data_IF_503985239437
#
_entry.id   IF_503985239437
#
_cell.length_a   1.000
_cell.length_b   1.000
_cell.length_c   1.000
_cell.angle_alpha   90.00
_cell.angle_beta   90.00
_cell.angle_gamma   90.00
#
_symmetry.space_group_name_H-M   'P 1'
#
loop_
_entity.id
_entity.type
_entity.pdbx_description
1 polymer ?
#
# COMPACT_ATOMS: atom_id res chain seq x y z
N UNK A 1 -36.93 -14.81 3.31
CA UNK A 1 -36.25 -13.52 3.43
C UNK A 1 -35.87 -13.13 4.46
N UNK A 2 -36.79 -13.29 5.76
CA UNK A 2 -36.54 -12.72 7.25
C UNK A 2 -35.87 -13.32 7.88
N UNK A 3 -35.39 -15.14 7.36
CA UNK A 3 -34.56 -15.68 8.26
C UNK A 3 -33.19 -15.50 7.54
N UNK A 4 -33.30 -15.29 6.10
CA UNK A 4 -31.61 -15.35 5.54
C UNK A 4 -31.30 -13.64 5.81
N UNK A 5 -32.08 -12.61 6.11
CA UNK A 5 -31.38 -11.25 6.64
C UNK A 5 -31.14 -11.23 8.20
N UNK A 6 -31.97 -12.15 8.93
CA UNK A 6 -31.27 -12.09 9.84
C UNK A 6 -29.95 -13.16 10.35
N UNK A 7 -29.81 -14.18 9.41
CA UNK A 7 -28.59 -14.95 9.58
C UNK A 7 -27.14 -14.06 9.39
N UNK A 8 -27.52 -13.01 7.98
CA UNK A 8 -26.40 -12.21 7.50
C UNK A 8 -26.02 -11.33 8.65
N UNK A 9 -27.11 -10.27 9.85
CA UNK A 9 -26.66 -9.78 10.78
C UNK A 9 -26.27 -10.39 11.95
N UNK A 10 -26.89 -11.75 12.13
CA UNK A 10 -25.58 -12.68 12.95
C UNK A 10 -24.39 -12.64 13.19
N UNK A 11 -23.73 -13.05 11.70
CA UNK A 11 -23.12 -13.33 11.35
C UNK A 11 -21.73 -12.06 10.92
N UNK A 12 -22.48 -10.90 10.45
CA UNK A 12 -22.08 -9.85 10.79
C UNK A 12 -21.31 -9.09 12.71
N UNK A 13 -21.74 -9.37 12.96
CA UNK A 13 -22.19 -9.26 15.13
C UNK A 13 -20.94 -10.51 15.33
N UNK A 14 -21.27 -11.49 14.87
CA UNK A 14 -20.39 -12.47 15.79
C UNK A 14 -18.94 -12.55 15.40
N UNK A 15 -18.36 -12.10 13.84
CA UNK A 15 -17.07 -11.98 13.65
C UNK A 15 -16.39 -11.22 14.47
N UNK A 16 -16.64 -9.87 14.70
CA UNK A 16 -15.89 -8.88 15.81
C UNK A 16 -16.33 -9.66 16.89
N UNK A 17 -16.77 -10.25 17.62
CA UNK A 17 -17.07 -10.40 18.85
C UNK A 17 -16.14 -11.80 18.93
N UNK A 18 -15.98 -12.80 18.21
CA UNK A 18 -15.07 -13.46 18.16
C UNK A 18 -13.30 -13.50 18.20
N UNK A 19 -13.19 -12.54 16.82
CA UNK A 19 -12.00 -12.08 17.39
C UNK A 19 -11.57 -11.31 18.59
N UNK A 20 -12.20 -10.53 18.70
CA UNK A 20 -12.25 -9.13 20.67
C UNK A 20 -12.07 -10.41 21.72
N UNK A 21 -12.78 -11.67 21.75
CA UNK A 21 -12.52 -12.64 22.54
C UNK A 21 -11.60 -13.63 22.18
N UNK A 22 -11.10 -13.74 21.25
CA UNK A 22 -9.55 -14.49 21.30
C UNK A 22 -8.50 -13.78 21.76
N UNK A 23 -8.26 -12.72 21.13
CA UNK A 23 -7.65 -11.54 21.72
C UNK A 23 -7.71 -11.42 23.24
N UNK A 24 -8.82 -11.31 24.03
CA UNK A 24 -9.06 -11.11 25.22
C UNK A 24 -8.61 -11.95 26.35
N UNK A 25 -8.74 -13.66 24.95
CA UNK A 25 -8.51 -14.86 26.30
C UNK A 25 -7.03 -14.84 26.41
N UNK A 26 -6.21 -14.27 24.93
CA UNK A 26 -4.78 -14.22 24.64
C UNK A 26 -4.23 -13.13 25.96
N UNK A 27 -4.64 -11.99 25.88
CA UNK A 27 -4.72 -11.08 27.07
C UNK A 27 -4.53 -11.59 28.57
N UNK A 28 -5.44 -12.36 28.70
CA UNK A 28 -5.70 -12.83 30.27
C UNK A 28 -4.64 -13.97 30.45
N UNK A 29 -4.61 -15.10 29.47
CA UNK A 29 -3.71 -16.42 29.91
C UNK A 29 -2.03 -15.80 29.42
N UNK A 30 -1.46 -14.76 28.34
CA UNK A 30 -0.34 -14.06 28.29
C UNK A 30 0.51 -14.49 29.87
N UNK A 31 1.61 -14.76 29.74
CA UNK A 31 2.39 -14.58 30.42
C UNK A 31 3.47 -13.19 30.38
N UNK A 32 2.78 -12.32 30.81
CA UNK A 32 3.36 -10.99 30.40
C UNK A 32 5.37 -10.98 31.50
N UNK A 33 5.59 -10.87 30.66
CA UNK A 33 7.17 -10.50 31.40
C UNK A 33 7.70 -9.40 30.55
N UNK A 34 8.03 -7.96 31.20
CA UNK A 34 8.50 -7.41 30.58
C UNK A 34 9.65 -6.95 30.75
N UNK A 35 10.82 -7.17 29.82
CA UNK A 35 12.10 -6.56 29.69
C UNK A 35 12.48 -5.07 29.32
N UNK A 36 13.14 -4.68 29.47
CA UNK A 36 14.09 -3.02 29.29
C UNK A 36 14.34 -3.52 27.34
N UNK A 37 14.50 -4.54 27.40
CA UNK A 37 15.48 -4.78 25.90
C UNK A 37 14.22 -5.48 25.39
N UNK A 38 13.31 -6.10 25.33
CA UNK A 38 12.17 -6.58 24.81
C UNK A 38 11.31 -5.49 24.56
N UNK A 39 11.53 -4.14 25.10
CA UNK A 39 9.91 -2.87 24.74
C UNK A 39 10.85 -2.15 23.35
N UNK A 40 12.16 -3.04 23.16
CA UNK A 40 13.40 -1.79 22.22
C UNK A 40 12.73 -2.40 20.52
N UNK A 41 12.83 -1.67 19.89
CA UNK A 41 13.12 -2.33 18.02
C UNK A 41 14.40 -3.39 17.91
N UNK A 42 14.41 -4.00 17.38
CA UNK A 42 16.04 -5.15 17.25
C UNK A 42 16.32 -4.33 16.29
N UNK A 43 17.58 -3.66 16.66
CA UNK A 43 18.24 -2.59 16.10
C UNK A 43 19.86 -3.34 16.36
N UNK A 44 20.81 -3.77 15.31
CA UNK A 44 21.38 -4.50 15.86
C UNK A 44 22.91 -3.73 16.72
N UNK A 45 22.77 -3.87 17.77
CA UNK A 45 23.21 -2.92 18.93
C UNK A 45 23.37 -1.22 18.83
N UNK A 46 22.81 -1.06 18.20
CA UNK A 46 23.06 0.82 18.30
C UNK A 46 21.54 1.14 18.30
N UNK A 47 21.39 2.47 19.18
CA UNK A 47 20.34 3.17 19.18
C UNK A 47 20.14 3.82 18.43
N UNK A 48 18.78 3.63 17.88
CA UNK A 48 18.32 4.72 16.78
C UNK A 48 18.58 6.30 16.94
N UNK A 49 19.28 6.86 16.94
CA UNK A 49 19.93 8.56 17.13
C UNK A 49 19.28 8.69 15.25
N UNK A 50 18.23 8.31 14.70
CA UNK A 50 17.86 8.47 13.30
C UNK A 50 16.78 9.53 13.06
N UNK A 51 16.31 9.73 11.87
CA UNK A 51 15.13 10.27 11.48
C UNK A 51 14.28 9.27 11.19
N UNK A 52 12.87 9.10 11.79
CA UNK A 52 11.97 7.97 11.87
C UNK A 52 11.71 7.85 10.22
N UNK A 53 11.54 8.85 9.19
CA UNK A 53 10.95 8.91 7.85
C UNK A 53 12.72 8.62 7.49
N UNK A 54 12.14 7.58 6.61
CA UNK A 54 13.11 7.15 5.35
C UNK A 54 12.17 7.48 4.03
N UNK A 55 13.41 8.00 3.49
CA UNK A 55 13.05 8.58 2.39
C UNK A 55 12.55 7.29 1.39
N UNK A 56 10.85 7.09 1.26
CA UNK A 56 10.53 6.39 -0.14
C UNK A 56 10.51 6.78 -1.31
N UNK A 57 10.37 6.23 -2.42
CA UNK A 57 10.44 6.44 -4.04
C UNK A 57 8.45 6.86 -4.02
N UNK A 58 8.52 7.89 -4.96
CA UNK A 58 7.41 8.72 -5.13
C UNK A 58 6.25 8.01 -5.59
N UNK A 59 6.99 6.52 -6.65
CA UNK A 59 5.86 5.56 -6.98
C UNK A 59 5.10 4.99 -6.12
N UNK A 60 5.22 4.94 -4.75
CA UNK A 60 4.04 4.51 -3.98
C UNK A 60 3.12 5.34 -3.66
N UNK A 61 3.47 6.51 -3.58
CA UNK A 61 2.24 7.60 -3.76
C UNK A 61 1.13 7.67 -5.08
N UNK A 62 2.32 7.28 -6.01
CA UNK A 62 1.45 7.51 -7.39
C UNK A 62 0.48 6.67 -7.56
N UNK A 63 0.76 5.36 -7.08
CA UNK A 63 -0.42 4.25 -7.28
C UNK A 63 -1.33 4.43 -6.56
N UNK A 64 -1.47 4.94 -5.26
CA UNK A 64 -2.08 5.43 -4.60
C UNK A 64 -2.98 6.74 -5.39
N UNK A 65 -2.84 7.83 -5.74
CA UNK A 65 -3.22 8.76 -6.48
C UNK A 65 -3.83 8.18 -7.53
N UNK A 66 -2.97 7.66 -8.45
CA UNK A 66 -4.00 7.03 -9.50
C UNK A 66 -4.83 5.39 -8.80
N UNK A 67 -4.82 5.02 -8.37
CA UNK A 67 -6.01 3.96 -7.62
C UNK A 67 -7.62 5.05 -7.13
N UNK A 68 -7.05 6.08 -6.77
CA UNK A 68 -8.83 6.95 -6.60
C UNK A 68 -9.37 6.62 -7.65
N UNK A 69 -9.11 7.73 -8.55
CA UNK A 69 -10.14 7.92 -10.04
C UNK A 69 -10.64 6.41 -10.90
N UNK A 70 -9.35 5.53 -10.97
CA UNK A 70 -10.05 4.50 -11.26
C UNK A 70 -11.07 3.59 -10.13
N UNK A 71 -10.80 3.81 -9.27
CA UNK A 71 -12.00 3.30 -8.32
C UNK A 71 -13.48 3.55 -8.43
N UNK A 72 -12.92 5.30 -8.63
CA UNK A 72 -14.49 5.92 -8.70
C UNK A 72 -15.56 4.92 -10.19
N UNK A 73 -14.05 5.23 -10.94
CA UNK A 73 -14.47 4.69 -12.30
C UNK A 73 -15.49 3.30 -12.14
N UNK A 74 -14.80 2.41 -11.50
CA UNK A 74 -15.53 1.22 -11.54
C UNK A 74 -16.95 1.76 -10.56
N UNK A 75 -16.78 1.99 -9.19
CA UNK A 75 -18.06 2.46 -8.88
C UNK A 75 -19.51 2.72 -9.42
N UNK A 76 -18.73 4.08 -10.79
CA UNK A 76 -20.00 4.79 -11.50
C UNK A 76 -20.45 3.75 -13.04
N UNK A 77 -19.62 2.33 -12.83
CA UNK A 77 -20.22 1.51 -13.57
C UNK A 77 -20.98 0.47 -13.33
N UNK A 78 -20.88 0.13 -11.86
CA UNK A 78 -21.68 -0.43 -11.14
C UNK A 78 -23.11 -0.29 -11.17
N UNK A 79 -23.38 0.89 -11.06
CA UNK A 79 -25.44 1.18 -11.47
C UNK A 79 -25.36 1.42 -12.54
N UNK A 80 -25.10 1.97 -13.51
CA UNK A 80 -25.49 1.53 -14.95
C UNK A 80 -25.61 -0.02 -15.74
N UNK A 81 -24.35 -0.87 -14.94
CA UNK A 81 -24.45 -2.21 -15.20
C UNK A 81 -25.94 -3.12 -14.53
N UNK A 82 -26.50 -2.24 -13.59
CA UNK A 82 -27.44 -2.64 -13.06
C UNK A 82 -28.91 -2.05 -13.80
N UNK A 83 -28.76 -0.60 -14.16
CA UNK A 83 -30.07 -0.72 -14.98
C UNK A 83 -30.10 -0.49 -16.22
N UNK A 84 -29.23 -1.87 -16.71
CA UNK A 84 -29.34 -2.55 -18.02
C UNK A 84 -30.73 -2.62 -18.55
N UNK A 85 -31.83 -2.24 -18.62
CA UNK A 85 -33.32 -2.50 -19.00
C UNK A 85 -33.52 -2.20 -20.41
N UNK A 86 -34.42 -3.20 -20.97
CA UNK A 86 -34.77 -3.14 -22.23
C UNK A 86 -35.90 -1.75 -22.55
N UNK A 87 -36.22 -1.61 -21.54
CA UNK A 87 -37.69 -0.33 -21.80
C UNK A 87 -37.30 0.90 -21.30
N UNK A 88 -35.71 0.83 -20.80
CA UNK A 88 -36.01 2.18 -20.71
C UNK A 88 -34.96 3.46 -21.30
N UNK A 89 -34.88 2.92 -22.52
CA UNK A 89 -34.17 3.03 -23.87
C UNK A 89 -32.65 3.94 -23.85
N UNK A 90 -32.17 3.86 -22.47
CA UNK A 90 -30.51 3.95 -22.37
C UNK A 90 -29.53 3.21 -22.79
N UNK A 91 -29.78 2.09 -23.48
CA UNK A 91 -28.82 1.15 -24.13
C UNK A 91 -27.36 1.89 -24.96
N UNK A 92 -27.98 2.69 -25.64
CA UNK A 92 -26.73 3.57 -26.73
C UNK A 92 -26.15 4.45 -26.23
N UNK A 93 -26.73 5.25 -25.58
CA UNK A 93 -26.29 6.68 -25.26
C UNK A 93 -25.80 6.23 -23.45
N UNK A 94 -26.21 5.39 -22.47
CA UNK A 94 -25.15 5.30 -21.55
C UNK A 94 -23.83 4.97 -21.81
N UNK A 95 -23.64 3.49 -22.62
CA UNK A 95 -22.95 2.56 -22.88
C UNK A 95 -21.74 3.85 -23.62
N UNK A 96 -22.22 4.99 -24.16
CA UNK A 96 -21.20 6.05 -25.13
C UNK A 96 -20.50 6.81 -23.83
N UNK A 97 -21.46 7.15 -23.25
CA UNK A 97 -20.46 7.84 -22.23
C UNK A 97 -19.40 7.06 -21.22
N UNK A 98 -20.09 5.56 -20.64
CA UNK A 98 -19.26 4.78 -20.07
C UNK A 98 -17.66 4.52 -21.00
N UNK A 99 -17.49 4.28 -22.18
CA UNK A 99 -16.68 4.30 -23.10
C UNK A 99 -15.59 5.44 -23.53
N UNK A 100 -16.63 6.50 -23.12
CA UNK A 100 -15.65 8.17 -23.47
C UNK A 100 -15.11 8.42 -21.82
N UNK A 101 -15.63 8.01 -20.90
CA UNK A 101 -15.08 8.18 -19.63
C UNK A 101 -14.26 6.88 -19.30
N UNK A 102 -13.86 5.80 -19.58
CA UNK A 102 -12.87 4.69 -19.92
C UNK A 102 -11.82 5.12 -20.70
N UNK A 103 -12.15 5.48 -21.92
CA UNK A 103 -11.05 6.07 -22.61
C UNK A 103 -10.33 7.65 -22.11
N UNK A 104 -10.85 8.62 -21.40
CA UNK A 104 -9.94 9.66 -20.43
C UNK A 104 -9.44 8.82 -19.78
N UNK A 105 -10.00 7.80 -18.91
CA UNK A 105 -8.97 7.56 -17.68
C UNK A 105 -8.06 6.59 -18.16
N UNK A 106 -7.85 5.80 -19.01
CA UNK A 106 -7.17 4.77 -20.07
C UNK A 106 -5.88 5.81 -20.44
N UNK A 107 -6.24 6.80 -21.00
CA UNK A 107 -5.41 8.12 -21.45
C UNK A 107 -4.55 8.62 -20.83
N UNK A 108 -4.73 8.60 -19.44
CA UNK A 108 -4.22 9.49 -17.98
C UNK A 108 -3.07 8.33 -17.28
N UNK A 109 -4.18 7.05 -17.98
CA UNK A 109 -2.83 5.98 -16.99
C UNK A 109 -2.05 5.70 -18.32
N UNK A 110 -1.81 5.35 -19.96
CA UNK A 110 -0.67 5.41 -20.66
C UNK A 110 0.06 6.31 -20.27
N UNK A 111 -0.09 7.67 -19.75
CA UNK A 111 0.69 8.59 -19.86
C UNK A 111 1.56 8.50 -18.63
N UNK A 112 0.87 7.91 -17.25
CA UNK A 112 1.84 8.19 -16.65
C UNK A 112 2.63 6.57 -16.31
N UNK A 113 2.28 5.56 -17.10
CA UNK A 113 2.85 4.36 -17.06
C UNK A 113 4.29 4.61 -18.69
N UNK A 114 3.98 5.19 -19.63
CA UNK A 114 4.81 5.86 -20.48
C UNK A 114 6.38 6.99 -19.70
N UNK A 115 5.91 7.97 -18.53
CA UNK A 115 6.65 8.64 -17.62
C UNK A 115 7.59 7.98 -17.08
N UNK A 116 7.72 6.19 -16.81
CA UNK A 116 8.58 5.50 -15.97
C UNK A 116 7.61 5.64 -14.27
N UNK A 117 7.16 6.97 -14.41
CA UNK A 117 7.15 7.34 -12.58
C UNK A 117 6.83 6.16 -11.96
N UNK A 118 6.21 5.41 -12.33
CA UNK A 118 6.20 3.53 -11.56
C UNK A 118 7.00 2.76 -11.76
N UNK A 119 8.31 3.05 -12.42
CA UNK A 119 9.38 1.79 -12.19
C UNK A 119 10.04 2.47 -10.59
N UNK A 120 10.30 1.29 -9.87
CA UNK A 120 11.15 1.36 -9.02
C UNK A 120 12.50 1.37 -9.10
N UNK A 121 13.11 2.64 -8.88
CA UNK A 121 14.70 2.87 -9.16
C UNK A 121 15.53 2.67 -8.39
N UNK A 122 16.13 1.30 -8.77
CA UNK A 122 16.93 0.95 -8.03
C UNK A 122 18.86 1.68 -7.80
N UNK A 123 18.57 2.45 -6.48
CA UNK A 123 19.96 3.41 -6.65
C UNK A 123 21.10 2.61 -6.60
N UNK A 124 21.31 0.99 -6.27
CA UNK A 124 22.91 0.26 -6.73
C UNK A 124 23.68 0.97 -7.91
N UNK A 125 22.96 0.90 -9.24
CA UNK A 125 23.03 1.33 -10.31
C UNK A 125 23.49 2.49 -10.90
N UNK A 126 23.26 3.34 -10.51
CA UNK A 126 23.49 4.90 -10.70
C UNK A 126 24.39 6.40 -9.70
N UNK A 127 25.20 5.24 -9.08
CA UNK A 127 26.45 5.28 -8.44
C UNK A 127 27.31 4.83 -8.76
N UNK A 128 27.59 5.49 -10.02
CA UNK A 128 29.42 5.39 -10.41
C UNK A 128 29.99 6.15 -9.36
N UNK A 129 30.58 5.40 -8.06
CA UNK A 129 31.23 5.74 -6.99
C UNK A 129 32.26 5.51 -7.37
N UNK A 130 33.25 6.28 -7.32
CA UNK A 130 35.20 5.80 -7.51
C UNK A 130 35.45 4.89 -6.11
N UNK A 131 35.57 3.99 -6.23
CA UNK A 131 35.80 3.12 -5.13
C UNK A 131 37.43 3.23 -4.47
N UNK A 132 37.84 4.00 -4.71
CA UNK A 132 39.13 4.14 -4.55
C UNK A 132 39.86 5.14 -3.64
N UNK A 133 38.85 6.16 -2.89
CA UNK A 133 39.50 7.33 -2.18
C UNK A 133 39.90 7.01 -1.18
N UNK A 134 38.27 6.28 -0.80
CA UNK A 134 38.06 6.36 0.95
C UNK A 134 38.83 5.41 1.68
N UNK A 135 39.35 4.12 1.22
CA UNK A 135 39.61 3.20 1.54
C UNK A 135 41.20 3.16 1.94
N UNK A 136 41.94 3.78 0.68
CA UNK A 136 43.13 3.88 0.99
C UNK A 136 43.63 4.93 1.70
N UNK A 137 42.88 6.21 1.95
CA UNK A 137 43.21 7.05 3.11
C UNK A 137 42.75 6.30 4.53
N UNK A 138 42.38 5.63 4.71
CA UNK A 138 41.66 4.90 6.16
C UNK A 138 42.64 3.76 6.11
N UNK A 139 43.48 3.04 5.29
CA UNK A 139 44.55 2.28 5.77
C UNK A 139 45.69 2.93 6.16
N UNK A 140 46.09 3.80 5.45
CA UNK A 140 47.06 4.94 6.06
C UNK A 140 47.14 5.42 7.10
N UNK A 141 46.02 5.67 7.86
CA UNK A 141 45.83 5.84 8.95
C UNK A 141 46.33 5.39 9.89
N UNK A 142 46.01 3.96 10.08
CA UNK A 142 46.23 2.79 10.70
C UNK A 142 47.52 2.19 10.82
N UNK A 143 48.31 2.54 9.63
CA UNK A 143 49.53 2.17 9.90
C UNK A 143 50.61 3.28 10.22
N UNK A 144 49.97 4.21 10.40
CA UNK A 144 51.01 5.49 11.01
C UNK A 144 50.96 5.08 12.96
N UNK A 145 50.17 4.13 13.18
CA UNK A 145 50.01 4.21 14.71
C UNK A 145 50.95 2.60 15.09
N UNK A 146 51.63 2.39 14.41
CA UNK A 146 52.13 0.88 14.91
C UNK A 146 53.51 1.35 14.91
#
# INVERSE_FOLDING_TARGET
MLFTSYTMYIYFMLMPIVSQLLLGINLLLSYNNTYNDKTIPFECGLSSFNQTRSAFSVSFILIAILFLPFDLEVSSILPYSLALNPSQGGGSYGLSIIIIFISILAIGFIYEYRTNALHIKNPSRDTRIPSLYNVKSMSNDISSTK
#
